data_IF_625844948898
#
_entry.id   IF_625844948898
#
_cell.length_a   1.000
_cell.length_b   1.000
_cell.length_c   1.000
_cell.angle_alpha   90.00
_cell.angle_beta   90.00
_cell.angle_gamma   90.00
#
_symmetry.space_group_name_H-M   'P 1'
#
loop_
_entity.id
_entity.type
_entity.pdbx_description
1 polymer ?
#
# COMPACT_ATOMS: atom_id res chain seq x y z
N UNK A 1 -19.57 -2.89 -3.20
CA UNK A 1 -18.05 -3.63 -2.93
C UNK A 1 -17.57 -3.72 -3.94
N UNK A 2 -17.39 -3.32 -5.32
CA UNK A 2 -16.50 -3.52 -6.26
C UNK A 2 -15.70 -2.24 -6.15
N UNK A 3 -16.32 -0.99 -6.19
CA UNK A 3 -14.95 0.29 -6.17
C UNK A 3 -14.04 0.23 -4.92
N UNK A 4 -14.53 -0.79 -3.75
CA UNK A 4 -13.51 -0.70 -2.49
C UNK A 4 -12.04 -1.40 -3.51
N UNK A 5 -12.43 -2.24 -4.16
CA UNK A 5 -11.43 -3.00 -4.56
C UNK A 5 -10.47 -2.92 -5.74
N UNK A 6 -11.19 -2.11 -6.75
CA UNK A 6 -10.43 -1.13 -6.98
C UNK A 6 -9.63 -0.25 -7.02
N UNK A 7 -10.22 0.78 -5.82
CA UNK A 7 -9.83 1.93 -5.19
C UNK A 7 -8.51 1.21 -4.01
N UNK A 8 -8.61 0.18 -3.69
CA UNK A 8 -7.44 -0.51 -2.67
C UNK A 8 -6.33 -0.36 -3.99
N UNK A 9 -6.79 -1.47 -4.69
CA UNK A 9 -5.76 -1.80 -5.77
C UNK A 9 -4.31 -0.34 -6.30
N UNK A 10 -5.29 0.67 -6.85
CA UNK A 10 -5.09 2.10 -7.65
C UNK A 10 -3.56 2.49 -6.02
N UNK A 11 -4.50 2.60 -4.53
CA UNK A 11 -3.71 2.92 -3.70
C UNK A 11 -2.26 1.91 -3.75
N UNK A 12 -2.43 0.80 -3.40
CA UNK A 12 -1.30 -0.10 -2.97
C UNK A 12 -0.03 0.17 -4.51
N UNK A 13 -0.47 0.12 -5.98
CA UNK A 13 0.29 0.79 -7.04
C UNK A 13 0.54 2.12 -6.31
N UNK A 14 -0.20 2.80 -6.10
CA UNK A 14 0.93 4.48 -5.71
C UNK A 14 1.77 4.64 -4.43
N UNK A 15 1.56 3.75 -3.73
CA UNK A 15 2.11 3.63 -2.45
C UNK A 15 3.65 2.71 -2.59
N UNK A 16 3.62 1.54 -3.68
CA UNK A 16 4.76 1.36 -4.31
C UNK A 16 5.96 1.75 -5.16
N UNK A 17 4.96 3.20 -5.46
CA UNK A 17 5.67 4.21 -6.27
C UNK A 17 6.16 5.20 -5.56
N UNK A 18 5.54 5.37 -4.41
CA UNK A 18 6.03 6.53 -3.19
C UNK A 18 7.44 5.25 -2.54
N UNK A 19 7.41 4.72 -2.37
CA UNK A 19 8.20 3.59 -1.87
C UNK A 19 9.75 3.89 -2.14
N UNK A 20 9.64 3.71 -3.63
CA UNK A 20 10.34 3.84 -4.27
C UNK A 20 10.82 5.01 -4.41
N UNK A 21 10.19 6.01 -4.76
CA UNK A 21 10.27 7.39 -4.87
C UNK A 21 11.61 8.00 -3.45
N UNK A 22 10.71 7.64 -1.91
CA UNK A 22 11.01 7.70 -0.95
C UNK A 22 12.31 6.45 -0.70
N UNK A 23 13.04 5.77 -1.66
CA UNK A 23 14.84 5.00 -1.54
C UNK A 23 15.75 5.67 -2.57
N UNK A 24 15.06 6.49 -3.14
CA UNK A 24 15.96 7.26 -4.60
C UNK A 24 16.11 8.56 -3.35
N UNK A 25 15.22 9.40 -2.96
CA UNK A 25 15.77 10.59 -2.08
C UNK A 25 16.29 10.09 -0.63
N UNK A 26 17.61 10.21 -0.48
CA UNK A 26 18.45 9.59 0.74
C UNK A 26 17.86 10.42 2.08
N UNK A 27 16.67 10.24 2.39
CA UNK A 27 15.65 11.29 3.45
C UNK A 27 16.21 9.99 4.25
N UNK A 28 16.12 10.23 6.36
CA UNK A 28 16.34 9.81 7.22
C UNK A 28 15.63 8.27 6.84
N UNK A 29 16.20 6.95 7.80
CA UNK A 29 15.66 5.70 7.33
C UNK A 29 14.42 5.95 7.70
N UNK A 30 13.97 6.71 8.81
CA UNK A 30 13.19 6.34 9.83
C UNK A 30 11.19 6.82 8.66
N UNK A 31 11.93 7.73 7.74
CA UNK A 31 10.56 8.04 6.53
C UNK A 31 10.43 6.90 5.92
N UNK A 32 11.55 6.30 5.56
CA UNK A 32 11.29 4.78 4.70
C UNK A 32 10.62 3.76 5.19
N UNK A 33 10.95 3.69 6.65
CA UNK A 33 10.42 2.75 7.73
C UNK A 33 8.27 2.82 7.55
N UNK A 34 8.28 4.17 7.69
CA UNK A 34 6.90 5.11 7.92
C UNK A 34 6.10 4.32 6.73
N UNK A 35 6.71 5.07 4.64
CA UNK A 35 5.97 4.61 3.90
C UNK A 35 5.92 2.90 3.87
N UNK A 36 7.07 2.50 3.92
CA UNK A 36 7.33 0.92 3.86
C UNK A 36 5.77 0.22 4.63
N UNK A 37 5.61 1.05 6.04
CA UNK A 37 4.66 0.28 7.64
C UNK A 37 2.86 0.63 6.50
N UNK A 38 3.08 1.53 5.98
CA UNK A 38 1.64 1.96 5.27
C UNK A 38 1.24 1.62 4.20
N UNK A 39 2.41 0.87 3.29
CA UNK A 39 2.31 0.25 2.29
C UNK A 39 1.86 -1.25 2.97
N UNK A 40 2.61 -1.55 3.35
CA UNK A 40 1.82 -2.93 3.96
C UNK A 40 0.45 -3.20 4.62
N UNK A 41 0.35 -2.06 5.11
CA UNK A 41 -1.28 -1.94 5.69
C UNK A 41 -1.84 -2.30 4.76
N UNK A 42 -1.59 -1.34 3.57
CA UNK A 42 -2.74 -1.18 2.83
C UNK A 42 -2.55 -2.96 1.85
N UNK A 43 -1.88 -2.88 1.65
CA UNK A 43 -1.72 -4.81 1.05
C UNK A 43 -2.62 -5.73 2.28
N UNK A 44 -2.33 -5.80 3.12
CA UNK A 44 -3.10 -6.66 4.15
C UNK A 44 -3.98 -6.18 3.98
N UNK A 45 -5.19 -4.92 4.13
CA UNK A 45 -6.35 -4.50 4.05
C UNK A 45 -6.66 -4.89 2.72
N UNK A 46 -6.14 -4.65 1.16
CA UNK A 46 -6.43 -5.54 0.28
C UNK A 46 -6.92 -7.40 0.09
N UNK A 47 -5.65 -7.71 0.32
CA UNK A 47 -6.19 -9.20 0.49
C UNK A 47 -6.87 -9.59 1.80
N UNK A 48 -7.50 -8.85 2.73
CA UNK A 48 -8.49 -8.99 3.54
C UNK A 48 -9.97 -8.91 2.95
N UNK A 49 -9.97 -7.48 2.25
CA UNK A 49 -11.45 -7.62 1.27
C UNK A 49 -11.38 -8.22 0.25
N UNK A 50 -10.18 -8.99 -0.21
CA UNK A 50 -10.21 -10.13 -1.33
C UNK A 50 -10.77 -11.29 -0.78
N UNK A 51 -10.02 -11.28 0.10
CA UNK A 51 -10.82 -12.95 1.20
C UNK A 51 -11.83 -12.65 1.81
N UNK A 52 -12.74 -11.97 2.06
CA UNK A 52 -13.89 -11.52 3.05
C UNK A 52 -15.32 -11.37 1.50
N UNK A 53 -14.82 -11.40 0.30
CA UNK A 53 -15.54 -11.51 -0.56
C UNK A 53 -15.94 -12.99 -1.35
N UNK A 54 -15.14 -13.74 -1.12
CA UNK A 54 -15.38 -14.76 -1.10
C UNK A 54 -16.06 -15.99 -0.33
N UNK A 55 -16.93 -15.18 0.87
CA UNK A 55 -17.44 -15.53 1.60
C UNK A 55 -18.79 -15.75 2.23
#
# INVERSE_FOLDING_TARGET
MMYSKLITAVFVVFYAVLVWAVFSMHNMLAMQMMAIGMFAEAVISLIFLYRKDKK
#
